data_IF_276356921053
#
_entry.id   IF_276356921053
#
_cell.length_a   1.000
_cell.length_b   1.000
_cell.length_c   1.000
_cell.angle_alpha   90.00
_cell.angle_beta   90.00
_cell.angle_gamma   90.00
#
_symmetry.space_group_name_H-M   'P 1'
#
loop_
_entity.id
_entity.type
_entity.pdbx_description
1 polymer ?
#
# COMPACT_ATOMS: atom_id res chain seq x y z
N UNK A 1 -1.60 3.74 22.04
CA UNK A 1 -1.29 4.73 20.48
C UNK A 1 -2.25 3.62 19.82
N UNK A 2 -2.70 4.90 18.73
CA UNK A 2 -4.25 4.39 17.96
C UNK A 2 -3.35 5.09 16.66
N UNK A 3 -3.27 5.18 15.10
CA UNK A 3 -3.25 5.30 13.98
C UNK A 3 -4.59 5.68 13.45
N UNK A 4 -4.59 7.23 12.78
CA UNK A 4 -5.30 8.27 12.04
C UNK A 4 -4.55 8.44 10.75
N UNK A 5 -4.71 8.25 9.71
CA UNK A 5 -4.47 8.23 8.62
C UNK A 5 -5.06 9.41 8.05
N UNK A 6 -4.55 10.48 7.38
CA UNK A 6 -5.38 11.56 6.78
C UNK A 6 -6.05 11.27 5.44
N UNK A 7 -5.66 10.05 5.04
CA UNK A 7 -6.83 9.84 3.75
C UNK A 7 -6.32 10.46 2.25
N UNK A 8 -6.39 8.98 1.52
CA UNK A 8 -6.55 9.34 -0.21
C UNK A 8 -6.92 10.82 -0.55
N UNK A 9 -6.74 11.14 -1.68
CA UNK A 9 -7.32 12.32 -2.62
C UNK A 9 -8.32 11.72 -3.30
N UNK A 10 -9.42 12.42 -3.64
CA UNK A 10 -10.35 12.28 -4.81
C UNK A 10 -9.71 11.87 -6.15
N UNK A 11 -10.32 10.47 -6.59
CA UNK A 11 -9.68 10.78 -8.33
C UNK A 11 -9.71 11.83 -9.01
N UNK A 12 -8.54 11.99 -9.46
CA UNK A 12 -8.61 13.27 -10.48
C UNK A 12 -9.09 12.53 -12.15
N UNK A 13 -9.68 13.79 -12.82
CA UNK A 13 -10.52 13.59 -13.69
C UNK A 13 -9.92 15.13 -14.66
N UNK A 14 -9.58 14.17 -15.75
CA UNK A 14 -9.11 15.40 -17.22
C UNK A 14 -9.68 14.75 -18.54
N UNK A 15 -10.61 15.69 -19.10
CA UNK A 15 -10.94 15.26 -20.52
C UNK A 15 -11.41 13.56 -20.16
N UNK A 16 -12.69 13.89 -19.43
CA UNK A 16 -12.87 12.29 -19.66
C UNK A 16 -12.53 11.20 -18.98
N UNK A 17 -10.97 11.25 -18.63
CA UNK A 17 -10.20 9.99 -18.19
C UNK A 17 -9.98 10.17 -16.63
N UNK A 18 -9.43 9.21 -16.04
CA UNK A 18 -9.22 8.92 -14.57
C UNK A 18 -7.71 9.32 -14.44
N UNK A 19 -7.08 10.22 -13.70
CA UNK A 19 -5.67 10.63 -13.92
C UNK A 19 -5.41 10.28 -12.46
N UNK A 20 -4.22 9.78 -11.88
CA UNK A 20 -3.97 9.64 -10.81
C UNK A 20 -2.23 10.99 -10.31
N UNK A 21 -2.18 11.35 -9.61
CA UNK A 21 -1.32 12.29 -9.14
C UNK A 21 0.22 11.42 -8.71
N UNK A 22 0.68 10.11 -9.19
CA UNK A 22 1.69 9.66 -8.88
C UNK A 22 2.26 9.16 -10.32
N UNK A 23 1.62 8.82 -11.39
CA UNK A 23 1.86 8.17 -12.25
C UNK A 23 1.59 8.95 -13.38
N UNK A 24 0.35 9.80 -13.18
CA UNK A 24 -0.35 10.76 -14.65
C UNK A 24 1.03 11.58 -15.09
N UNK A 25 1.43 12.32 -14.16
CA UNK A 25 2.53 13.89 -13.91
C UNK A 25 3.51 13.40 -15.04
N UNK A 26 4.15 11.77 -14.62
CA UNK A 26 5.80 11.44 -15.60
C UNK A 26 4.78 11.01 -17.46
N UNK A 27 4.15 11.00 -17.46
CA UNK A 27 3.70 10.82 -19.01
C UNK A 27 3.31 11.92 -19.72
N UNK A 28 2.44 13.00 -18.57
CA UNK A 28 2.36 14.42 -19.06
C UNK A 28 3.45 15.54 -19.46
N UNK A 29 4.44 15.05 -18.46
CA UNK A 29 5.82 15.93 -18.70
C UNK A 29 6.72 15.43 -20.11
N UNK A 30 6.20 14.35 -19.72
CA UNK A 30 6.89 13.85 -21.38
C UNK A 30 6.60 13.81 -22.43
N UNK A 31 5.09 13.82 -22.45
CA UNK A 31 4.36 14.53 -23.85
C UNK A 31 4.01 15.74 -24.11
N UNK A 32 4.51 16.55 -22.84
CA UNK A 32 4.96 18.49 -23.13
C UNK A 32 6.12 18.52 -23.27
N UNK A 33 7.28 18.11 -23.06
CA UNK A 33 8.49 17.69 -23.43
C UNK A 33 8.51 17.03 -24.79
N UNK A 34 7.64 16.26 -25.25
CA UNK A 34 8.09 15.58 -27.20
C UNK A 34 6.93 16.79 -27.61
N UNK A 35 6.26 17.54 -27.29
CA UNK A 35 5.63 18.84 -27.76
C UNK A 35 4.35 17.92 -28.40
N UNK A 36 3.78 17.43 -27.68
CA UNK A 36 2.26 16.22 -28.39
C UNK A 36 1.13 17.03 -27.35
N UNK A 37 1.60 17.88 -26.17
CA UNK A 37 0.77 18.70 -25.20
C UNK A 37 1.34 20.01 -25.27
N UNK A 38 0.37 21.39 -24.84
CA UNK A 38 0.95 22.08 -24.55
C UNK A 38 0.90 22.85 -22.92
N UNK A 39 1.91 23.66 -23.01
CA UNK A 39 1.72 24.28 -21.20
C UNK A 39 0.46 24.24 -21.05
N UNK A 40 -0.35 24.95 -21.24
CA UNK A 40 -1.79 25.47 -20.87
C UNK A 40 -2.48 23.79 -20.35
N UNK A 41 -2.31 22.72 -21.51
CA UNK A 41 -2.43 21.52 -21.19
C UNK A 41 -1.92 20.42 -20.03
N UNK A 42 -1.11 20.80 -20.02
CA UNK A 42 -0.09 20.04 -18.85
C UNK A 42 -0.61 20.81 -17.09
N UNK A 43 -0.74 22.34 -17.64
CA UNK A 43 -1.59 23.22 -16.34
C UNK A 43 -3.08 22.62 -15.52
N UNK A 44 -3.65 22.45 -16.58
CA UNK A 44 -5.18 22.16 -16.34
C UNK A 44 -5.33 20.45 -15.99
N UNK A 45 -4.01 19.85 -16.54
CA UNK A 45 -4.16 18.30 -15.81
C UNK A 45 -3.62 18.29 -14.55
N UNK A 46 -2.33 18.73 -14.48
CA UNK A 46 -2.29 19.21 -13.13
C UNK A 46 -3.13 19.07 -11.91
N UNK A 47 -4.10 20.57 -12.32
CA UNK A 47 -4.92 21.03 -11.59
C UNK A 47 -5.73 20.04 -11.30
N UNK A 48 -6.24 19.74 -12.53
CA UNK A 48 -7.27 18.30 -12.36
C UNK A 48 -7.32 16.87 -11.68
N UNK A 49 -5.13 16.48 -11.38
CA UNK A 49 -5.37 16.41 -10.59
C UNK A 49 -5.31 16.11 -8.94
N UNK A 50 -4.93 17.04 -8.45
CA UNK A 50 -5.36 18.00 -7.18
C UNK A 50 -6.61 18.53 -6.41
N UNK A 51 -7.44 17.60 -6.99
CA UNK A 51 -8.90 17.54 -6.83
C UNK A 51 -9.30 18.17 -5.51
N UNK A 52 -8.31 17.39 -4.16
CA UNK A 52 -9.30 17.58 -3.24
C UNK A 52 -7.89 16.89 -1.99
N UNK A 53 -7.82 17.73 -0.77
CA UNK A 53 -6.99 17.31 0.31
C UNK A 53 -7.03 16.07 0.67
N UNK A 54 -5.97 15.36 0.69
CA UNK A 54 -5.33 14.37 1.09
C UNK A 54 -4.25 13.85 0.79
N UNK A 55 -3.19 12.80 0.58
CA UNK A 55 -2.23 11.74 0.14
C UNK A 55 -2.59 11.25 -1.37
N UNK A 56 -1.61 11.35 -2.06
CA UNK A 56 -1.74 10.47 -3.47
C UNK A 56 -2.56 9.48 -3.61
N UNK A 57 -3.35 9.33 -4.54
CA UNK A 57 -4.68 8.16 -4.70
C UNK A 57 -4.17 7.13 -5.61
N UNK A 58 -2.77 6.94 -5.47
CA UNK A 58 -2.69 5.82 -6.25
C UNK A 58 -1.68 5.26 -5.36
N UNK A 59 -1.34 3.55 -5.23
CA UNK A 59 -0.78 2.97 -3.84
C UNK A 59 1.11 2.89 -3.93
N UNK A 60 1.04 4.27 -3.36
CA UNK A 60 2.11 4.52 -3.49
C UNK A 60 2.98 4.43 -1.89
N UNK A 61 3.73 4.96 -1.41
CA UNK A 61 4.29 4.97 -0.06
C UNK A 61 2.87 5.31 0.97
N UNK A 62 2.29 6.69 0.98
CA UNK A 62 1.39 6.97 2.22
C UNK A 62 -0.07 6.32 2.05
N UNK A 63 -0.44 5.29 1.22
CA UNK A 63 -1.31 4.14 0.97
C UNK A 63 -1.23 2.95 1.32
N UNK A 64 0.25 2.97 1.20
CA UNK A 64 0.73 1.69 1.91
C UNK A 64 1.14 1.99 3.11
N UNK A 65 1.11 2.75 3.76
CA UNK A 65 1.26 2.89 4.97
C UNK A 65 0.17 2.65 5.61
N UNK A 66 -0.75 3.66 5.28
CA UNK A 66 -2.19 3.51 5.67
C UNK A 66 -2.27 2.11 6.16
N UNK A 67 -2.77 1.31 4.79
CA UNK A 67 -2.67 0.14 5.13
C UNK A 67 -1.58 -0.64 5.69
N UNK A 68 -0.34 -0.76 6.31
CA UNK A 68 0.26 -1.15 6.63
C UNK A 68 -0.16 -0.81 8.77
N UNK A 69 -0.30 0.11 8.90
CA UNK A 69 -1.17 0.89 10.17
C UNK A 69 -2.11 -0.48 10.29
N UNK A 70 -2.92 -0.56 9.44
CA UNK A 70 -4.41 -0.76 9.66
C UNK A 70 -4.07 -2.50 10.20
N UNK A 71 -2.84 -3.14 9.17
CA UNK A 71 -2.62 -4.35 8.61
C UNK A 71 -1.81 -4.45 10.16
N UNK A 72 -0.87 -3.87 11.04
CA UNK A 72 -0.35 -3.89 12.32
C UNK A 72 -1.75 -4.20 13.65
N UNK A 73 -2.79 -4.33 13.05
CA UNK A 73 -3.64 -4.00 14.06
C UNK A 73 -4.03 -2.60 14.83
N UNK A 74 -2.94 -1.36 14.33
CA UNK A 74 -2.81 -0.23 15.01
C UNK A 74 -3.57 1.11 14.52
N UNK A 75 -4.62 0.74 13.78
CA UNK A 75 -5.91 1.49 13.27
C UNK A 75 -7.29 0.56 13.49
N UNK A 76 -8.27 1.65 13.71
CA UNK A 76 -9.90 0.75 13.11
C UNK A 76 -9.88 0.66 11.95
N UNK A 77 -10.61 -0.51 11.33
CA UNK A 77 -11.61 -1.10 10.30
C UNK A 77 -11.34 0.28 9.10
N UNK A 78 -11.11 -0.08 8.13
CA UNK A 78 -11.26 0.87 7.24
C UNK A 78 -10.66 2.23 6.83
N UNK A 79 -9.82 2.27 7.73
CA UNK A 79 -9.25 3.64 8.16
C UNK A 79 -8.24 3.76 6.82
N UNK A 80 -7.38 2.77 6.35
CA UNK A 80 -6.53 2.89 5.10
C UNK A 80 -7.22 4.01 3.91
N UNK A 81 -8.32 2.99 3.74
CA UNK A 81 -8.61 3.84 2.08
C UNK A 81 -9.91 4.61 2.07
N UNK A 82 -10.16 5.24 3.15
CA UNK A 82 -11.74 6.08 3.58
C UNK A 82 -10.63 7.49 2.48
N UNK A 83 -11.34 8.02 1.78
CA UNK A 83 -10.65 9.42 1.30
C UNK A 83 -10.87 10.69 2.36
N UNK A 84 -9.91 11.95 2.24
CA UNK A 84 -9.46 12.41 2.72
C UNK A 84 -10.63 13.49 3.23
N UNK A 85 -11.56 13.83 2.69
CA UNK A 85 -12.75 14.59 2.61
C UNK A 85 -14.05 13.99 2.43
N UNK A 86 -13.77 12.64 2.80
CA UNK A 86 -15.46 11.75 3.08
C UNK A 86 -15.68 11.81 4.23
N UNK A 87 -16.78 12.20 4.98
CA UNK A 87 -17.55 12.10 6.37
C UNK A 87 -17.01 11.11 6.82
N UNK A 88 -17.22 9.74 6.55
CA UNK A 88 -16.58 8.69 7.03
C UNK A 88 -15.36 8.77 7.99
N UNK A 89 -14.54 9.71 7.05
CA UNK A 89 -13.05 9.86 7.81
C UNK A 89 -12.78 10.62 8.92
N UNK A 90 -13.86 11.30 9.51
CA UNK A 90 -14.02 12.30 10.80
C UNK A 90 -14.67 11.27 11.33
N UNK A 91 -15.62 10.39 11.28
CA UNK A 91 -16.34 9.42 11.96
C UNK A 91 -15.12 8.39 12.46
N UNK A 92 -14.27 7.83 11.62
CA UNK A 92 -13.31 7.10 12.05
C UNK A 92 -12.30 8.14 13.02
N UNK A 93 -11.83 9.25 13.02
CA UNK A 93 -10.90 10.02 13.98
C UNK A 93 -11.83 10.15 14.96
N UNK A 94 -13.09 10.19 15.24
CA UNK A 94 -14.16 10.55 16.67
C UNK A 94 -14.01 9.02 17.01
N UNK A 95 -14.21 7.76 17.08
CA UNK A 95 -14.23 6.73 16.98
C UNK A 95 -12.94 6.34 17.48
N UNK A 96 -11.93 6.42 16.83
CA UNK A 96 -10.46 6.45 16.70
C UNK A 96 -10.20 7.31 18.90
N UNK A 97 -10.40 8.64 18.62
CA UNK A 97 -10.16 9.32 19.52
C UNK A 97 -11.19 8.54 20.84
N UNK A 98 -12.11 8.13 20.64
CA UNK A 98 -13.35 7.25 21.68
C UNK A 98 -12.21 6.02 22.52
N UNK A 99 -11.80 5.65 21.30
CA UNK A 99 -11.32 3.65 21.68
C UNK A 99 -9.64 4.28 22.51
N UNK A 100 -8.91 5.53 21.88
CA UNK A 100 -7.85 5.48 22.93
C UNK A 100 -7.62 5.99 24.31
N UNK A 101 -8.89 6.47 24.68
CA UNK A 101 -9.39 6.75 26.13
C UNK A 101 -9.63 5.83 27.19
N UNK A 102 -10.22 4.49 26.26
CA UNK A 102 -10.76 3.22 26.69
C UNK A 102 -9.14 2.16 26.83
N UNK A 103 -8.67 2.06 25.41
CA UNK A 103 -7.36 1.55 25.70
C UNK A 103 -6.80 2.02 27.22
N UNK A 104 -6.17 3.58 27.29
CA UNK A 104 -5.55 3.96 28.49
C UNK A 104 -6.31 3.13 29.50
N UNK A 105 -7.54 3.32 30.09
CA UNK A 105 -8.27 2.85 30.79
C UNK A 105 -8.17 1.44 31.53
N UNK A 106 -8.03 0.45 30.23
CA UNK A 106 -7.73 -0.69 29.90
C UNK A 106 -6.02 -1.20 30.07
N UNK A 107 -5.65 -0.44 30.28
CA UNK A 107 -4.34 -0.45 30.41
C UNK A 107 -3.84 -1.73 28.74
N UNK A 108 -4.00 -1.15 27.78
CA UNK A 108 -3.95 -1.95 26.48
C UNK A 108 -2.83 -1.36 25.89
N UNK A 109 -1.31 -1.67 25.90
CA UNK A 109 -0.42 -1.27 25.19
C UNK A 109 -0.11 -2.23 23.93
N UNK A 110 0.55 -1.13 22.99
CA UNK A 110 1.42 -1.76 21.89
C UNK A 110 1.35 -2.46 21.41
N UNK A 111 2.22 -3.31 22.88
CA UNK A 111 3.26 -4.64 22.72
C UNK A 111 2.23 -5.81 22.87
N UNK A 112 1.28 -5.38 22.94
CA UNK A 112 -0.36 -6.41 23.44
C UNK A 112 -0.95 -6.39 22.02
N UNK A 113 -0.59 -6.10 21.23
CA UNK A 113 -1.88 -5.77 19.89
C UNK A 113 -0.09 -6.11 18.61
N UNK A 114 0.67 -5.36 18.38
CA UNK A 114 1.57 -5.60 17.45
C UNK A 114 3.06 -6.20 18.03
N UNK A 115 3.41 -7.56 17.05
CA UNK A 115 3.54 -8.91 17.35
C UNK A 115 4.37 -9.48 15.92
N UNK A 116 5.22 -10.12 16.55
CA UNK A 116 5.87 -10.87 14.54
C UNK A 116 4.85 -11.33 14.07
N UNK A 117 3.47 -11.78 14.57
CA UNK A 117 2.85 -12.38 13.96
C UNK A 117 2.03 -11.47 12.81
N UNK A 118 1.89 -10.13 13.54
CA UNK A 118 1.10 -9.19 13.03
C UNK A 118 2.11 -8.14 11.84
N UNK A 119 3.39 -8.28 12.33
CA UNK A 119 4.41 -7.74 11.12
C UNK A 119 4.41 -8.72 9.84
N UNK A 120 4.42 -10.20 10.15
CA UNK A 120 3.93 -11.50 8.95
C UNK A 120 2.54 -11.08 8.33
N UNK A 121 1.55 -10.89 9.04
CA UNK A 121 0.16 -10.29 8.40
C UNK A 121 0.65 -9.07 7.60
N UNK A 122 1.37 -8.55 8.35
CA UNK A 122 1.63 -7.01 7.13
C UNK A 122 2.24 -7.17 5.77
N UNK A 123 3.47 -7.71 5.60
CA UNK A 123 4.41 -8.30 4.56
C UNK A 123 3.34 -9.26 3.73
N UNK A 124 2.14 -9.97 3.95
CA UNK A 124 1.42 -10.52 3.31
C UNK A 124 0.55 -9.75 2.48
N UNK A 125 -0.25 -8.50 3.46
CA UNK A 125 -0.73 -7.94 2.69
C UNK A 125 -0.84 -6.70 1.94
N UNK A 126 0.76 -6.31 2.39
CA UNK A 126 1.69 -5.40 1.21
C UNK A 126 1.99 -6.02 -0.15
N UNK A 127 2.14 -7.40 -0.05
CA UNK A 127 2.20 -7.93 -1.35
C UNK A 127 0.95 -8.28 -2.10
N UNK A 128 -0.09 -8.65 -1.67
CA UNK A 128 -1.50 -8.74 -1.95
C UNK A 128 -2.29 -7.58 -2.56
N UNK A 129 -1.80 -5.89 -1.92
CA UNK A 129 -2.07 -5.03 -2.18
C UNK A 129 -1.02 -4.50 -3.57
N UNK A 130 -0.08 -4.83 -4.11
CA UNK A 130 0.75 -4.03 -4.58
C UNK A 130 1.65 -2.93 -4.13
N UNK A 131 2.15 -3.36 -2.45
CA UNK A 131 2.60 -1.79 -2.20
C UNK A 131 3.82 -1.37 -2.22
N UNK A 132 4.30 -0.57 -1.73
CA UNK A 132 4.85 0.47 -1.91
C UNK A 132 6.70 -0.27 -0.87
N UNK A 133 7.76 -0.61 -2.22
CA UNK A 133 8.99 -0.74 -1.15
C UNK A 133 9.72 -0.40 -0.11
N UNK A 134 9.03 0.73 -0.02
CA UNK A 134 9.10 1.71 1.47
C UNK A 134 8.60 1.09 2.29
N UNK A 135 7.73 0.42 2.77
CA UNK A 135 7.01 -0.78 3.75
C UNK A 135 8.22 -0.94 4.27
N UNK A 136 9.34 -1.66 3.57
CA UNK A 136 10.07 -2.48 3.96
C UNK A 136 11.28 -1.66 5.50
N UNK A 137 11.65 -0.38 4.87
CA UNK A 137 12.30 0.28 5.60
C UNK A 137 11.07 0.52 6.84
N UNK A 138 10.20 1.26 6.96
CA UNK A 138 9.27 2.14 7.75
C UNK A 138 8.95 0.39 8.32
N UNK A 139 8.68 -0.75 8.17
CA UNK A 139 8.47 -1.58 8.84
C UNK A 139 9.58 -2.37 10.09
N UNK A 140 10.60 -1.89 9.32
CA UNK A 140 11.64 -2.27 9.60
C UNK A 140 12.00 -1.13 10.84
N UNK A 141 11.83 -0.34 10.76
CA UNK A 141 11.95 1.01 11.80
C UNK A 141 10.76 0.56 12.96
N UNK A 142 9.83 0.46 12.98
CA UNK A 142 8.52 0.08 13.30
C UNK A 142 9.16 -1.24 14.46
N UNK A 143 9.06 -1.93 13.83
CA UNK A 143 9.80 -3.19 14.62
C UNK A 143 10.73 -3.47 15.37
N UNK A 144 12.08 -1.96 15.51
CA UNK A 144 12.87 -1.90 16.05
C UNK A 144 12.73 -1.37 17.02
N UNK A 145 11.80 -0.69 16.91
CA UNK A 145 10.84 0.31 18.21
C UNK A 145 10.46 -0.40 19.23
N UNK A 146 9.94 -1.58 18.80
CA UNK A 146 9.03 -3.11 18.96
C UNK A 146 10.25 -4.31 19.89
N UNK A 147 11.42 -3.82 19.67
CA UNK A 147 12.35 -4.73 19.71
C UNK A 147 12.31 -6.11 18.85
N UNK A 148 11.68 -5.94 18.00
CA UNK A 148 10.82 -7.52 17.13
C UNK A 148 11.68 -7.24 16.00
N UNK A 149 12.50 -8.20 15.78
CA UNK A 149 13.19 -8.65 14.95
C UNK A 149 12.64 -9.06 13.87
N UNK A 150 13.21 -7.96 12.60
CA UNK A 150 12.04 -7.86 11.00
C UNK A 150 13.62 -7.62 9.75
N UNK A 151 13.63 -9.25 9.67
CA UNK A 151 14.52 -8.99 8.59
C UNK A 151 14.13 -8.93 6.81
N UNK A 152 15.14 -8.94 6.13
CA UNK A 152 15.10 -9.07 4.37
C UNK A 152 14.38 -10.77 4.63
N UNK A 153 15.05 -11.94 5.04
CA UNK A 153 14.22 -13.07 5.14
C UNK A 153 13.07 -13.44 5.34
N UNK A 154 12.27 -12.47 6.46
CA UNK A 154 10.92 -12.24 6.55
C UNK A 154 10.01 -11.87 5.10
N UNK A 155 10.78 -10.93 4.49
CA UNK A 155 9.89 -10.50 3.68
C UNK A 155 9.57 -11.70 2.63
N UNK A 156 10.58 -11.86 2.34
CA UNK A 156 11.06 -12.96 1.55
C UNK A 156 9.94 -14.29 1.39
N UNK A 157 10.50 -14.61 2.94
CA UNK A 157 9.54 -16.32 3.37
C UNK A 157 7.73 -15.83 3.11
N UNK A 158 7.46 -14.57 3.76
CA UNK A 158 6.20 -14.30 4.06
C UNK A 158 5.26 -13.38 2.68
N UNK A 159 6.38 -12.90 1.97
CA UNK A 159 5.48 -12.02 1.25
C UNK A 159 6.27 -12.27 -0.21
N UNK A 160 6.78 -13.13 -1.09
CA UNK A 160 7.06 -13.71 -2.12
C UNK A 160 6.24 -14.15 -2.57
N UNK A 161 5.56 -15.47 -2.10
CA UNK A 161 4.40 -16.42 -2.48
C UNK A 161 3.30 -15.86 -3.19
N UNK A 162 3.17 -14.59 -1.94
CA UNK A 162 1.12 -13.57 -2.37
C UNK A 162 1.06 -12.96 -3.00
N UNK A 163 0.19 -13.42 -4.33
CA UNK A 163 -0.39 -13.04 -5.53
C UNK A 163 -0.48 -11.32 -5.13
N UNK A 164 -0.20 -10.57 -6.61
CA UNK A 164 -0.94 -9.53 -5.82
C UNK A 164 -2.56 -8.95 -6.70
N UNK A 165 -3.26 -8.70 -5.55
CA UNK A 165 -5.15 -8.59 -5.68
C UNK A 165 -5.38 -7.55 -6.30
N UNK A 166 -5.00 -6.32 -5.79
CA UNK A 166 -5.48 -4.89 -6.05
C UNK A 166 -4.79 -4.46 -7.44
N UNK A 167 -5.63 -4.06 -8.39
CA UNK A 167 -4.96 -3.72 -9.32
C UNK A 167 -5.23 -2.25 -9.39
N UNK A 168 -4.26 -1.41 -8.27
CA UNK A 168 -4.63 -0.02 -8.61
C UNK A 168 -2.90 0.41 -9.12
N UNK A 169 -3.00 1.40 -9.56
CA UNK A 169 -1.86 2.49 -10.11
C UNK A 169 -0.52 2.46 -8.79
N UNK A 170 0.73 2.15 -9.49
CA UNK A 170 1.37 1.92 -10.84
C UNK A 170 1.27 0.95 -11.00
N UNK A 171 0.79 -0.16 -10.52
CA UNK A 171 1.21 -1.29 -10.91
C UNK A 171 -0.22 -1.91 -11.91
N UNK A 172 -1.46 -1.30 -11.65
CA UNK A 172 -2.52 -1.49 -12.20
C UNK A 172 -3.11 -0.34 -12.72
N UNK A 173 -4.97 -0.30 -12.58
CA UNK A 173 -5.37 0.47 -13.70
C UNK A 173 -6.15 2.00 -12.59
N UNK A 174 -6.42 1.23 -11.70
CA UNK A 174 -7.50 2.21 -10.99
C UNK A 174 -7.05 2.98 -9.00
N UNK A 175 -7.70 3.62 -8.69
CA UNK A 175 -7.02 4.51 -7.79
C UNK A 175 -7.42 4.43 -6.84
N UNK A 176 -7.28 4.68 -4.88
CA UNK A 176 -7.37 4.53 -4.33
C UNK A 176 -9.12 4.75 -3.36
N UNK A 177 -9.97 5.69 -4.05
CA UNK A 177 -11.04 6.02 -4.18
C UNK A 177 -12.14 4.68 -4.85
N UNK A 178 -11.54 4.25 -6.00
CA UNK A 178 -12.29 2.97 -6.36
C UNK A 178 -11.72 1.74 -5.53
N UNK A 179 -11.01 1.80 -5.30
CA UNK A 179 -10.39 0.73 -4.33
C UNK A 179 -11.10 0.76 -2.56
N UNK A 180 -11.53 1.73 -2.36
CA UNK A 180 -12.70 2.12 -1.23
C UNK A 180 -13.52 1.41 -1.15
N UNK A 181 -14.49 1.73 -2.36
CA UNK A 181 -15.59 1.31 -2.67
C UNK A 181 -15.64 0.25 -3.45
N UNK A 182 -14.88 -0.82 -3.46
CA UNK A 182 -14.23 -2.21 -3.69
C UNK A 182 -14.60 -3.00 -2.54
N UNK A 183 -14.59 -2.28 -1.49
CA UNK A 183 -14.32 -2.92 -0.22
C UNK A 183 -13.13 -2.45 0.42
N UNK A 184 -12.48 -1.98 -0.07
CA UNK A 184 -11.16 -1.55 0.63
C UNK A 184 -10.33 -2.81 1.30
N UNK A 185 -9.18 -2.36 2.15
CA UNK A 185 -8.26 -3.22 2.55
C UNK A 185 -9.20 -4.83 3.70
N UNK A 186 -10.31 -4.10 4.21
CA UNK A 186 -10.79 -5.48 4.99
C UNK A 186 -11.41 -6.29 3.82
N UNK A 187 -11.65 -6.57 2.68
CA UNK A 187 -12.12 -7.09 1.47
C UNK A 187 -10.95 -8.02 1.12
N UNK A 188 -9.47 -7.48 1.24
CA UNK A 188 -8.34 -8.00 0.54
C UNK A 188 -7.90 -9.39 1.89
N UNK A 189 -7.85 -8.36 3.01
CA UNK A 189 -7.66 -9.08 4.42
C UNK A 189 -8.92 -10.10 4.23
N UNK A 190 -10.25 -10.15 4.26
CA UNK A 190 -11.00 -11.52 4.17
C UNK A 190 -10.51 -12.65 2.66
N UNK A 191 -9.92 -12.08 2.07
CA UNK A 191 -9.30 -13.56 0.48
C UNK A 191 -8.51 -13.80 1.04
N UNK A 192 -7.66 -12.97 2.41
CA UNK A 192 -6.37 -13.64 2.43
C UNK A 192 -6.41 -14.58 3.91
N UNK A 193 -7.29 -14.53 4.56
CA UNK A 193 -8.10 -15.06 5.68
C UNK A 193 -8.83 -16.37 5.24
N UNK A 194 -9.49 -16.30 4.02
CA UNK A 194 -10.17 -17.16 3.36
C UNK A 194 -9.06 -18.39 3.08
N UNK A 195 -8.10 -18.09 2.62
CA UNK A 195 -6.78 -18.87 2.00
C UNK A 195 -6.40 -19.89 3.22
N UNK A 196 -6.62 -18.95 4.34
CA UNK A 196 -5.57 -19.70 5.84
C UNK A 196 -4.04 -18.77 5.26
N UNK A 197 -4.11 -17.37 4.78
CA UNK A 197 -2.63 -17.06 5.31
C UNK A 197 -2.14 -15.87 6.02
N UNK A 198 -3.35 -15.51 6.81
CA UNK A 198 -3.10 -14.89 7.82
C UNK A 198 -3.00 -15.33 9.15
N UNK A 199 -2.15 -15.02 10.42
CA UNK A 199 -2.56 -15.10 11.66
C UNK A 199 -3.89 -14.81 11.90
N UNK A 200 -4.53 -15.36 12.31
CA UNK A 200 -6.25 -15.05 12.25
C UNK A 200 -6.35 -14.39 13.43
N UNK A 201 -6.03 -14.79 14.84
CA UNK A 201 -6.04 -14.20 15.91
C UNK A 201 -4.76 -13.37 16.08
N UNK A 202 -4.57 -12.49 16.10
CA UNK A 202 -3.64 -11.22 15.82
C UNK A 202 -4.84 -10.23 16.39
N UNK A 203 -4.21 -9.90 17.39
CA UNK A 203 -5.14 -8.65 17.81
C UNK A 203 -5.21 -7.17 17.45
N UNK A 204 -6.08 -6.28 17.60
CA UNK A 204 -6.18 -4.84 16.92
C UNK A 204 -6.81 -3.55 17.95
N UNK A 205 -6.69 -2.65 18.22
CA UNK A 205 -6.76 -1.77 19.02
C UNK A 205 -7.83 -1.71 19.04
N UNK A 206 -9.42 -2.06 18.58
CA UNK A 206 -10.33 -2.05 18.76
C UNK A 206 -11.21 -3.61 19.93
N UNK A 207 -9.46 -3.87 20.05
CA UNK A 207 -10.13 -5.30 21.30
C UNK A 207 -10.58 -6.44 20.15
N UNK A 208 -11.08 -6.71 18.95
CA UNK A 208 -10.95 -8.12 18.21
C UNK A 208 -9.98 -8.12 17.73
N UNK A 209 -10.34 -9.70 16.98
CA UNK A 209 -8.99 -9.89 16.24
C UNK A 209 -9.21 -8.90 14.75
N UNK A 210 -7.66 -9.94 14.07
CA UNK A 210 -8.16 -9.27 12.72
C UNK A 210 -8.97 -9.96 12.10
N UNK A 211 -9.66 -11.43 12.32
CA UNK A 211 -10.55 -12.55 11.93
C UNK A 211 -11.86 -11.89 12.13
N UNK A 212 -12.02 -11.15 13.10
CA UNK A 212 -13.31 -10.84 13.86
C UNK A 212 -14.00 -9.60 12.97
N UNK A 213 -12.82 -8.62 12.80
CA UNK A 213 -12.88 -7.49 12.31
C UNK A 213 -13.15 -7.23 10.50
N UNK A 214 -12.75 -7.96 9.85
CA UNK A 214 -12.77 -8.70 8.58
C UNK A 214 -13.97 -10.04 7.95
N UNK A 215 -14.07 -10.19 9.01
CA UNK A 215 -15.63 -11.84 8.86
C UNK A 215 -16.45 -11.52 7.61
N UNK A 216 -17.19 -10.04 7.95
CA UNK A 216 -18.39 -9.88 7.03
C UNK A 216 -17.91 -8.99 5.68
N UNK A 217 -16.54 -8.55 5.67
CA UNK A 217 -15.85 -8.00 4.72
C UNK A 217 -16.84 -8.63 3.38
N UNK A 218 -17.10 -7.56 2.62
CA UNK A 218 -17.61 -7.94 0.92
C UNK A 218 -16.42 -7.23 -0.11
N UNK A 219 -16.13 -7.75 -1.18
CA UNK A 219 -15.68 -7.44 -2.27
C UNK A 219 -16.37 -6.76 -3.67
N UNK A 220 -17.07 -5.55 -3.74
CA UNK A 220 -18.15 -4.97 -4.43
C UNK A 220 -17.58 -4.76 -6.00
N UNK A 221 -16.36 -4.85 -6.44
CA UNK A 221 -15.74 -5.10 -7.45
C UNK A 221 -14.36 -5.54 -7.56
N UNK A 222 -14.90 -7.09 -8.20
CA UNK A 222 -13.39 -7.87 -8.49
C UNK A 222 -12.67 -7.40 -9.71
N UNK A 223 -12.77 -6.04 -10.68
CA UNK A 223 -11.62 -5.86 -11.27
C UNK A 223 -10.56 -4.73 -10.73
N UNK A 224 -10.91 -4.81 -9.65
CA UNK A 224 -10.41 -3.30 -8.47
C UNK A 224 -9.68 -4.17 -7.46
N UNK A 225 -10.08 -5.08 -6.99
CA UNK A 225 -9.79 -6.37 -6.07
C UNK A 225 -10.08 -7.92 -6.43
N UNK A 226 -8.77 -8.45 -6.90
CA UNK A 226 -8.95 -9.18 -8.22
C UNK A 226 -9.07 -11.02 -6.98
N UNK A 227 -9.42 -11.89 -7.18
CA UNK A 227 -9.48 -13.37 -7.14
C UNK A 227 -8.13 -13.74 -7.27
N UNK A 228 -7.88 -14.66 -6.49
CA UNK A 228 -7.19 -15.97 -6.39
C UNK A 228 -6.67 -16.50 -7.72
N UNK A 229 -7.60 -16.64 -8.66
CA UNK A 229 -7.91 -17.35 -9.42
C UNK A 229 -7.46 -16.43 -10.94
N UNK A 230 -7.95 -15.36 -10.53
CA UNK A 230 -7.29 -14.31 -11.67
C UNK A 230 -6.72 -13.27 -10.73
N UNK A 231 -5.28 -12.95 -10.32
CA UNK A 231 -4.62 -12.41 -10.05
C UNK A 231 -4.19 -11.33 -10.44
N UNK A 232 -3.51 -10.02 -10.55
CA UNK A 232 -3.26 -8.87 -11.16
C UNK A 232 -1.39 -9.49 -11.35
N UNK A 233 -0.44 -10.08 -10.85
CA UNK A 233 0.15 -10.69 -10.99
C UNK A 233 0.43 -12.21 -9.69
N UNK A 234 0.81 -13.46 -10.34
CA UNK A 234 0.76 -14.57 -9.58
C UNK A 234 2.20 -14.56 -8.21
N UNK A 235 2.86 -13.67 -7.94
CA UNK A 235 3.83 -13.73 -7.42
C UNK A 235 3.79 -12.17 -6.70
N UNK A 236 4.14 -12.04 -5.50
CA UNK A 236 4.03 -11.07 -4.43
C UNK A 236 4.87 -9.61 -4.92
N UNK A 237 4.66 -8.67 -4.61
CA UNK A 237 4.89 -7.31 -4.76
C UNK A 237 6.48 -7.27 -4.22
N UNK A 238 6.80 -7.91 -3.96
CA UNK A 238 8.27 -7.62 -3.35
C UNK A 238 9.14 -8.76 -3.24
N UNK A 239 10.18 -8.97 -3.79
CA UNK A 239 11.40 -9.99 -3.82
C UNK A 239 12.73 -9.35 -3.10
N UNK A 240 13.74 -9.85 -2.88
CA UNK A 240 14.69 -9.55 -2.24
C UNK A 240 15.92 -10.55 -2.98
N UNK A 241 16.80 -9.60 -3.29
CA UNK A 241 18.13 -10.21 -3.70
C UNK A 241 18.67 -10.43 -3.36
N UNK A 242 19.95 -11.03 -4.07
CA UNK A 242 21.27 -10.72 -3.27
C UNK A 242 22.33 -11.36 -3.82
N UNK A 243 23.60 -10.68 -4.39
CA UNK A 243 24.13 -10.96 -5.15
C UNK A 243 25.80 -10.18 -5.01
N UNK A 244 26.44 -10.11 -5.54
CA UNK A 244 28.13 -9.69 -5.46
C UNK A 244 27.69 -7.82 -5.35
N UNK A 245 26.81 -7.10 -5.69
CA UNK A 245 26.88 -5.92 -5.73
C UNK A 245 25.69 -5.62 -4.45
N UNK A 246 24.96 -6.63 -3.85
CA UNK A 246 24.20 -6.25 -3.12
C UNK A 246 24.30 -7.46 -2.05
N UNK A 247 25.58 -7.78 -1.41
CA UNK A 247 26.03 -9.18 -0.33
C UNK A 247 24.62 -8.95 0.62
N UNK A 248 24.73 -8.21 1.42
CA UNK A 248 23.33 -8.17 2.21
C UNK A 248 22.01 -7.96 1.74
N UNK A 249 21.35 -8.07 0.85
CA UNK A 249 19.83 -7.82 0.08
C UNK A 249 19.76 -6.46 -0.44
N UNK A 250 18.79 -7.11 -1.25
CA UNK A 250 18.62 -5.55 -2.02
C UNK A 250 17.03 -5.97 -2.37
N UNK A 251 15.95 -5.30 -2.86
CA UNK A 251 14.35 -5.52 -2.98
C UNK A 251 14.55 -4.79 -4.24
N UNK A 252 13.49 -5.42 -4.99
CA UNK A 252 12.35 -5.61 -5.91
C UNK A 252 11.03 -5.78 -6.04
N UNK A 253 10.37 -4.32 -6.42
CA UNK A 253 8.80 -4.88 -6.93
C UNK A 253 8.61 -4.80 -8.39
N UNK A 254 8.75 -6.66 -8.68
CA UNK A 254 8.63 -6.80 -10.20
C UNK A 254 7.36 -6.53 -10.86
N UNK A 255 6.15 -6.12 -9.89
CA UNK A 255 4.80 -5.07 -10.86
C UNK A 255 5.33 -4.05 -11.23
N UNK A 256 6.54 -3.25 -11.20
CA UNK A 256 6.59 -2.10 -11.35
C UNK A 256 7.73 -2.15 -12.36
N UNK A 257 8.48 -3.37 -12.17
CA UNK A 257 9.57 -3.38 -13.44
C UNK A 257 9.49 -3.91 -15.07
N UNK A 258 10.14 -3.21 -15.40
CA UNK A 258 9.67 -3.60 -17.02
C UNK A 258 10.44 -4.90 -17.52
N UNK A 259 9.44 -5.54 -18.15
CA UNK A 259 9.66 -7.30 -18.22
C UNK A 259 10.82 -7.88 -19.23
N UNK A 260 11.04 -6.43 -19.83
CA UNK A 260 12.51 -7.06 -20.62
C UNK A 260 13.32 -6.55 -19.77
N UNK A 261 13.63 -5.87 -18.54
CA UNK A 261 14.75 -6.22 -17.74
C UNK A 261 14.66 -7.42 -16.57
N UNK A 262 13.75 -8.08 -16.89
CA UNK A 262 13.52 -8.71 -15.75
C UNK A 262 14.89 -10.17 -15.88
N UNK A 263 15.15 -10.51 -17.09
CA UNK A 263 16.36 -11.19 -17.73
C UNK A 263 17.37 -10.05 -18.85
N UNK A 264 18.58 -9.67 -18.02
CA UNK A 264 19.10 -8.65 -19.53
C UNK A 264 20.75 -8.99 -18.94
N UNK A 265 21.73 -8.30 -20.11
CA UNK A 265 22.92 -8.66 -20.04
C UNK A 265 22.80 -7.87 -20.83
N UNK A 266 24.18 -6.66 -20.11
CA UNK A 266 24.55 -5.67 -21.36
C UNK A 266 25.55 -5.44 -20.39
N UNK A 267 26.16 -4.24 -21.06
CA UNK A 267 27.07 -3.24 -20.72
C UNK A 267 27.13 -2.25 -19.64
N UNK A 268 27.68 -2.11 -18.35
CA UNK A 268 27.40 -1.28 -17.29
C UNK A 268 27.79 -0.13 -17.35
N UNK A 269 27.34 1.16 -17.64
CA UNK A 269 27.51 2.34 -17.76
C UNK A 269 27.15 2.93 -16.38
N UNK A 270 28.35 3.59 -15.57
CA UNK A 270 28.63 3.66 -13.82
C UNK A 270 28.38 5.19 -13.65
N UNK A 271 27.63 5.53 -13.07
CA UNK A 271 27.71 7.11 -12.78
C UNK A 271 28.21 7.56 -11.27
N UNK A 272 28.53 8.26 -10.70
CA UNK A 272 29.33 8.92 -9.60
C UNK A 272 28.05 9.78 -8.96
N UNK A 273 27.44 11.01 -9.63
CA UNK A 273 26.11 11.55 -9.02
C UNK A 273 25.13 11.29 -10.42
N UNK A 274 24.13 11.98 -9.59
CA UNK A 274 23.04 12.42 -10.62
C UNK A 274 23.00 13.41 -11.64
N UNK A 275 23.68 14.16 -11.18
CA UNK A 275 24.24 15.47 -12.51
C UNK A 275 25.12 14.41 -13.57
N UNK A 276 25.73 13.31 -13.46
CA UNK A 276 26.50 13.29 -14.78
C UNK A 276 25.58 11.89 -15.08
N UNK A 277 24.67 11.94 -14.71
CA UNK A 277 23.67 10.70 -15.35
C UNK A 277 22.45 11.77 -16.14
N UNK A 278 22.42 12.57 -16.12
CA UNK A 278 21.63 13.22 -16.82
C UNK A 278 22.61 14.39 -17.65
#
# INVERSE_FOLDING_TARGET
TIGVSGGPMLNGHHRGNTIGSGTGVWQLDADLNAGIISEEDFVEAEISMSRSKGHCMTMGTASTMASMVESLGMALPHNAAIPAVDSRRYANAFLSGKRIVEMVKNNIIMSNIVTKKSFENAIKINGAIGGSTNAVIHLAAIAGRMEIDLSLEDWERCGSKIPTLVNLQPSGKYLMEDFYYAGGLPAVIKKLLDKNLLDKDSLTVNGKTIKENNLDAVCWNEDVIRNFDNPLTKEGGIKVLKGNIAPDGAILKPSAASKHLMKHTGKAVVFESVEEFH
#
